data_IF_455526890848
#
_entry.id   IF_455526890848
#
_cell.length_a   1.000
_cell.length_b   1.000
_cell.length_c   1.000
_cell.angle_alpha   90.00
_cell.angle_beta   90.00
_cell.angle_gamma   90.00
#
_symmetry.space_group_name_H-M   'P 1'
#
loop_
_entity.id
_entity.type
_entity.pdbx_description
1 polymer ?
#
# COMPACT_ATOMS: atom_id res chain seq x y z
N UNK A 1 16.15 10.90 5.50
CA UNK A 1 14.89 10.31 5.25
C UNK A 1 13.85 10.12 6.57
N UNK A 2 12.77 10.91 6.54
CA UNK A 2 11.97 10.31 7.60
C UNK A 2 11.67 9.00 7.36
N UNK A 3 11.75 8.11 8.77
CA UNK A 3 11.00 6.55 7.97
C UNK A 3 9.09 6.39 7.89
N UNK A 4 8.78 5.76 6.59
CA UNK A 4 7.09 5.52 6.40
C UNK A 4 6.88 4.40 6.61
N UNK A 5 6.29 4.02 7.51
CA UNK A 5 5.60 2.46 8.00
C UNK A 5 4.40 2.83 7.51
N UNK A 6 3.76 1.73 6.65
CA UNK A 6 2.43 1.54 6.04
C UNK A 6 2.19 0.21 7.02
N UNK A 7 0.62 -0.04 7.94
CA UNK A 7 -0.03 -0.94 8.36
C UNK A 7 -1.33 -1.01 7.57
N UNK A 8 -1.60 -2.10 7.30
CA UNK A 8 -2.96 -2.30 6.57
C UNK A 8 -4.04 -3.00 7.12
N UNK A 9 -4.92 -2.58 7.54
CA UNK A 9 -5.86 -2.70 8.57
C UNK A 9 -6.72 -3.83 7.93
N UNK A 10 -7.67 -4.94 8.86
CA UNK A 10 -8.56 -5.80 8.10
C UNK A 10 -9.55 -4.68 8.05
N UNK A 11 -10.73 -5.43 7.47
CA UNK A 11 -11.90 -4.71 6.56
C UNK A 11 -12.82 -4.66 8.09
N UNK A 12 -12.77 -5.06 8.84
CA UNK A 12 -13.34 -4.70 10.01
C UNK A 12 -13.26 -3.45 11.14
N UNK A 13 -11.90 -2.94 10.78
CA UNK A 13 -11.12 -2.18 11.47
C UNK A 13 -11.75 -0.63 10.54
N UNK A 14 -12.18 0.10 11.51
CA UNK A 14 -12.34 1.38 10.77
C UNK A 14 -11.89 2.52 11.43
N UNK A 15 -12.19 4.01 11.13
CA UNK A 15 -11.82 5.23 11.58
C UNK A 15 -12.06 4.99 12.99
N UNK A 16 -13.31 4.82 13.63
CA UNK A 16 -13.77 4.84 14.86
C UNK A 16 -13.12 3.80 16.17
N UNK A 17 -12.58 2.55 15.55
CA UNK A 17 -11.31 1.42 16.20
C UNK A 17 -10.13 2.64 16.37
N UNK A 18 -9.45 2.89 14.92
CA UNK A 18 -8.70 3.42 15.20
C UNK A 18 -8.57 5.14 16.21
N UNK A 19 -9.55 5.50 16.28
CA UNK A 19 -9.69 6.66 17.05
C UNK A 19 -9.98 6.44 18.42
N UNK A 20 -10.17 5.35 18.75
CA UNK A 20 -10.76 4.52 20.01
C UNK A 20 -8.99 4.20 20.58
N UNK A 21 -8.46 3.85 19.66
CA UNK A 21 -7.08 3.17 20.33
C UNK A 21 -6.05 4.29 19.73
N UNK A 22 -6.41 5.47 19.14
CA UNK A 22 -5.57 6.66 19.21
C UNK A 22 -5.84 7.25 20.85
N UNK A 23 -6.79 7.70 21.36
CA UNK A 23 -7.46 8.42 22.59
C UNK A 23 -7.12 7.33 23.27
N UNK A 24 -6.52 5.80 23.71
CA UNK A 24 -5.82 5.14 24.51
C UNK A 24 -4.29 5.24 24.73
N UNK A 25 -3.89 5.67 23.20
CA UNK A 25 -2.66 5.62 23.33
C UNK A 25 -2.30 7.38 23.65
N UNK A 26 -3.11 8.46 23.82
CA UNK A 26 -2.99 9.38 24.43
C UNK A 26 -2.42 10.37 23.02
N UNK A 27 -3.04 10.04 22.16
CA UNK A 27 -2.40 11.20 20.71
C UNK A 27 -3.01 12.12 20.29
N UNK A 28 -2.41 12.83 20.11
CA UNK A 28 -3.52 14.69 19.47
C UNK A 28 -4.08 14.55 18.20
N UNK A 29 -5.39 14.73 17.80
CA UNK A 29 -5.79 15.07 16.75
C UNK A 29 -5.35 16.32 16.37
N UNK A 30 -4.55 15.98 15.22
CA UNK A 30 -4.19 17.26 14.04
C UNK A 30 -4.96 17.85 13.04
N UNK A 31 -5.25 16.70 12.30
CA UNK A 31 -6.15 17.11 11.02
C UNK A 31 -7.20 16.16 11.12
N UNK A 32 -8.23 16.08 10.68
CA UNK A 32 -9.42 15.27 10.09
C UNK A 32 -9.73 16.16 8.62
N UNK A 33 -10.00 14.92 8.01
CA UNK A 33 -10.96 15.42 6.54
C UNK A 33 -12.23 15.76 6.77
N UNK A 34 -12.96 16.33 6.25
CA UNK A 34 -14.51 16.37 6.03
C UNK A 34 -15.77 15.89 6.13
N UNK A 35 -17.16 16.23 6.88
CA UNK A 35 -17.52 15.50 6.38
C UNK A 35 -17.65 14.82 5.01
N UNK A 36 -17.83 14.30 4.62
CA UNK A 36 -18.62 13.99 2.59
C UNK A 36 -17.64 14.21 2.04
N UNK A 37 -15.92 14.74 2.26
CA UNK A 37 -14.61 14.26 1.71
C UNK A 37 -13.87 12.90 1.10
N UNK A 38 -13.66 12.63 0.13
CA UNK A 38 -12.67 11.40 -0.13
C UNK A 38 -11.50 11.78 -0.84
N UNK A 39 -10.66 11.07 -0.48
CA UNK A 39 -10.42 9.71 0.14
C UNK A 39 -11.12 10.07 2.48
N UNK A 40 -10.79 9.34 2.73
CA UNK A 40 -10.99 9.71 4.58
C UNK A 40 -10.24 9.71 4.70
N UNK A 41 -9.62 10.89 5.70
CA UNK A 41 -8.19 10.93 6.00
C UNK A 41 -8.19 11.39 7.60
N UNK A 42 -7.56 10.65 8.59
CA UNK A 42 -7.30 11.46 9.76
C UNK A 42 -5.91 11.17 10.41
N UNK A 43 -5.20 12.07 10.66
CA UNK A 43 -3.98 12.62 11.46
C UNK A 43 -4.21 12.71 12.81
N UNK A 44 -3.17 12.01 13.93
CA UNK A 44 -2.72 11.96 14.72
C UNK A 44 -1.25 12.41 14.91
N UNK A 45 -1.16 13.44 16.22
CA UNK A 45 0.69 13.19 16.51
C UNK A 45 0.56 12.56 17.67
N UNK A 46 1.92 11.98 17.73
CA UNK A 46 1.75 11.11 18.85
C UNK A 46 2.68 11.48 20.22
N UNK A 47 2.76 11.44 21.58
CA UNK A 47 2.85 12.49 22.74
C UNK A 47 4.29 13.00 22.46
N UNK A 48 5.26 12.38 21.39
CA UNK A 48 6.17 12.94 20.74
C UNK A 48 6.89 14.38 20.37
N UNK A 49 5.51 14.37 19.76
CA UNK A 49 5.27 16.04 19.09
C UNK A 49 6.12 15.54 17.25
N UNK A 50 6.83 14.33 16.94
CA UNK A 50 7.86 14.59 16.14
C UNK A 50 7.05 12.73 15.27
N UNK A 51 5.91 12.55 15.62
CA UNK A 51 5.53 11.10 15.01
C UNK A 51 4.42 11.25 14.47
N UNK A 52 4.05 11.09 13.19
CA UNK A 52 2.50 11.51 13.22
C UNK A 52 1.97 10.42 12.55
N UNK A 53 0.53 10.17 13.25
CA UNK A 53 -0.32 8.68 12.48
C UNK A 53 -1.74 8.77 11.41
N UNK A 54 -1.42 8.48 10.18
CA UNK A 54 -2.46 8.60 8.94
C UNK A 54 -3.26 7.72 8.90
N UNK A 55 -4.49 7.62 9.45
CA UNK A 55 -5.31 6.80 8.83
C UNK A 55 -6.33 7.39 7.46
N UNK A 56 -6.14 6.79 6.46
CA UNK A 56 -6.76 6.66 5.26
C UNK A 56 -7.69 5.28 4.86
N UNK A 57 -8.66 5.75 4.30
CA UNK A 57 -9.35 4.73 3.56
C UNK A 57 -9.19 4.96 2.13
N UNK A 58 -8.63 4.21 1.40
CA UNK A 58 -8.02 4.74 0.05
C UNK A 58 -9.46 3.98 -1.27
N UNK A 59 -10.34 4.98 -1.51
CA UNK A 59 -11.37 4.02 -2.49
C UNK A 59 -11.02 3.36 -3.84
N UNK A 60 -9.89 3.89 -4.05
CA UNK A 60 -9.37 3.11 -5.45
C UNK A 60 -8.40 1.50 -5.33
N UNK A 61 -8.03 1.35 -4.20
CA UNK A 61 -7.63 0.09 -3.56
C UNK A 61 -8.69 -0.62 -2.92
N UNK A 62 -9.32 -0.13 -2.31
CA UNK A 62 -10.55 -0.17 -1.20
C UNK A 62 -9.95 -1.03 -0.24
N UNK A 63 -8.37 -0.28 0.37
CA UNK A 63 -8.06 -0.49 1.31
C UNK A 63 -8.33 0.35 2.72
N UNK A 64 -7.97 -0.06 4.10
CA UNK A 64 -7.87 0.67 5.23
C UNK A 64 -6.28 1.04 5.28
N UNK A 65 -5.44 1.80 5.55
CA UNK A 65 -4.19 1.49 6.39
C UNK A 65 -3.71 3.32 7.00
N UNK A 66 -2.80 2.80 8.11
CA UNK A 66 -2.06 3.60 8.64
C UNK A 66 -0.94 3.62 7.85
N UNK A 67 -0.74 5.29 7.89
CA UNK A 67 0.79 5.54 7.46
C UNK A 67 1.67 5.64 8.50
N UNK A 68 2.56 5.70 9.21
CA UNK A 68 3.35 6.29 10.36
C UNK A 68 4.67 6.79 10.08
N UNK A 69 4.62 8.47 10.65
CA UNK A 69 5.98 8.86 9.93
C UNK A 69 6.57 9.53 11.08
N UNK A 70 8.19 9.35 11.20
CA UNK A 70 8.51 10.05 12.38
C UNK A 70 9.74 9.19 12.82
N UNK A 71 10.26 9.63 13.72
CA UNK A 71 11.92 8.81 14.42
C UNK A 71 11.09 7.41 14.97
N UNK A 72 9.89 7.09 15.52
CA UNK A 72 9.18 6.20 16.24
C UNK A 72 8.57 5.45 15.05
N UNK A 73 8.62 6.08 14.11
CA UNK A 73 7.73 4.69 13.76
C UNK A 73 7.76 3.10 13.52
N UNK A 74 8.77 2.50 13.65
CA UNK A 74 9.33 1.22 13.92
C UNK A 74 8.44 0.26 15.40
N UNK A 75 8.55 2.16 16.41
CA UNK A 75 8.01 1.24 17.55
C UNK A 75 6.48 1.29 17.83
N UNK A 76 5.75 2.46 17.09
CA UNK A 76 3.89 2.82 17.18
C UNK A 76 3.60 2.17 15.79
N UNK A 77 4.35 1.67 14.52
CA UNK A 77 3.73 0.62 14.40
C UNK A 77 3.57 -0.51 14.51
N UNK A 78 4.48 -1.41 15.66
CA UNK A 78 4.85 -2.40 16.56
C UNK A 78 3.34 -2.87 17.31
N UNK A 79 3.10 -1.29 17.93
CA UNK A 79 2.21 -1.23 19.00
C UNK A 79 0.69 -1.21 18.30
N UNK A 80 0.28 -0.75 16.90
CA UNK A 80 -0.40 -0.63 15.95
C UNK A 80 -0.67 -2.34 15.48
N UNK A 81 -0.19 -3.17 15.32
CA UNK A 81 0.49 -4.52 15.15
C UNK A 81 -0.55 -5.15 16.29
N UNK A 82 -0.04 -4.95 17.08
CA UNK A 82 -0.36 -5.92 18.53
C UNK A 82 -2.21 -5.53 19.12
N UNK A 83 -2.30 -3.97 18.61
CA UNK A 83 -3.91 -3.82 19.37
C UNK A 83 -4.64 -4.34 17.97
N UNK A 84 -4.86 -3.67 17.24
CA UNK A 84 -5.48 -3.69 15.38
C UNK A 84 -5.60 -5.17 14.74
N UNK A 85 -6.59 -5.62 14.22
CA UNK A 85 -6.49 -6.81 13.35
C UNK A 85 -5.82 -5.83 12.03
N UNK A 86 -4.63 -6.11 11.52
CA UNK A 86 -4.08 -5.93 10.54
C UNK A 86 -3.40 -7.15 9.67
N UNK A 87 -2.97 -6.59 8.69
CA UNK A 87 -2.92 -7.79 7.40
C UNK A 87 -1.32 -7.62 7.77
N UNK A 88 -0.57 -8.73 7.49
CA UNK A 88 1.09 -9.20 7.67
C UNK A 88 1.16 -9.23 6.09
N UNK A 89 2.18 -9.20 5.73
CA UNK A 89 2.94 -9.60 4.47
C UNK A 89 2.70 -10.86 4.05
N UNK A 90 3.16 -11.45 4.96
CA UNK A 90 2.52 -13.16 4.96
C UNK A 90 1.09 -13.67 4.60
N UNK A 91 0.43 -13.10 5.16
CA UNK A 91 -1.52 -12.89 5.09
C UNK A 91 -1.46 -12.64 3.96
N UNK A 92 -1.00 -11.24 3.30
CA UNK A 92 -1.13 -10.88 2.08
C UNK A 92 -0.92 -11.48 0.61
N UNK A 93 0.59 -12.27 0.99
CA UNK A 93 0.96 -13.50 -0.03
C UNK A 93 0.58 -14.58 -0.04
N UNK A 94 -0.05 -15.11 1.11
CA UNK A 94 -0.83 -16.55 1.14
C UNK A 94 -2.26 -16.28 0.65
N UNK A 95 -3.31 -15.17 0.29
CA UNK A 95 -4.00 -14.79 -0.01
C UNK A 95 -4.15 -14.74 -1.63
N UNK A 96 -2.98 -13.60 -1.92
CA UNK A 96 -2.70 -13.58 -3.30
C UNK A 96 -2.29 -14.86 -4.18
N UNK A 97 -1.39 -15.67 -3.26
CA UNK A 97 -1.14 -17.31 -4.02
C UNK A 97 -2.42 -18.43 -4.25
N UNK A 98 -3.46 -17.90 -3.29
CA UNK A 98 -4.92 -18.50 -3.21
C UNK A 98 -5.82 -18.50 -4.28
N UNK A 99 -5.66 -16.88 -4.81
CA UNK A 99 -6.61 -16.30 -5.33
C UNK A 99 -6.82 -17.12 -6.90
N UNK A 100 -8.22 -17.56 -7.64
CA UNK A 100 -8.50 -17.35 -8.13
C UNK A 100 -9.00 -16.95 -8.96
N UNK A 101 -10.08 -15.85 -8.80
CA UNK A 101 -10.97 -15.02 -9.20
C UNK A 101 -9.64 -14.03 -9.65
N UNK A 102 -10.43 -13.34 -10.93
CA UNK A 102 -10.14 -11.51 -11.22
C UNK A 102 -10.04 -10.86 -9.79
N UNK A 103 -10.98 -10.54 -9.19
CA UNK A 103 -11.16 -10.17 -8.39
C UNK A 103 -10.19 -10.03 -6.77
N UNK A 104 -10.47 -11.50 -6.62
CA UNK A 104 -9.46 -11.88 -5.50
C UNK A 104 -7.84 -11.37 -5.88
N UNK A 105 -7.46 -12.12 -6.79
CA UNK A 105 -6.28 -11.24 -7.31
C UNK A 105 -5.66 -10.20 -7.55
N UNK A 106 -6.64 -8.72 -7.79
CA UNK A 106 -6.56 -7.52 -8.17
C UNK A 106 -6.73 -7.27 -6.33
N UNK A 107 -7.57 -8.05 -5.51
CA UNK A 107 -7.08 -7.49 -4.11
C UNK A 107 -5.76 -7.98 -3.68
N UNK A 108 -5.73 -9.54 -3.73
CA UNK A 108 -4.17 -10.00 -3.27
C UNK A 108 -3.28 -8.52 -3.35
N UNK A 109 -2.95 -8.19 -4.83
CA UNK A 109 -2.11 -7.47 -5.43
C UNK A 109 -1.90 -5.99 -4.64
N UNK A 110 -2.71 -5.62 -4.63
CA UNK A 110 -3.39 -4.44 -3.76
C UNK A 110 -2.50 -4.62 -2.27
N UNK A 111 -3.34 -5.66 -1.39
CA UNK A 111 -2.82 -6.13 0.12
C UNK A 111 -1.27 -6.44 0.10
N UNK A 112 -0.40 -6.98 -0.76
CA UNK A 112 0.61 -7.16 -0.63
C UNK A 112 1.37 -6.08 -1.20
N UNK A 113 0.90 -5.26 -2.34
CA UNK A 113 1.57 -3.70 -1.96
C UNK A 113 1.96 -2.80 -1.30
N UNK A 114 0.84 -2.42 -0.25
CA UNK A 114 0.67 -2.01 0.95
C UNK A 114 1.69 -2.68 2.24
N UNK A 115 1.28 -4.05 2.06
CA UNK A 115 2.01 -4.29 3.21
C UNK A 115 3.36 -4.64 3.28
N UNK A 116 4.35 -4.71 2.17
CA UNK A 116 5.00 -4.43 1.57
C UNK A 116 6.10 -3.13 2.14
N UNK A 117 7.36 -4.21 2.91
CA UNK A 117 8.26 -2.94 3.38
C UNK A 117 8.80 -2.37 2.21
N UNK A 118 9.70 -0.96 2.83
CA UNK A 118 10.53 0.01 2.23
C UNK A 118 11.73 -0.74 1.66
N UNK A 119 12.26 -1.55 1.92
CA UNK A 119 13.56 -2.24 1.26
C UNK A 119 12.71 -3.44 0.54
N UNK A 120 13.63 -3.97 -0.54
CA UNK A 120 13.33 -4.72 -1.62
C UNK A 120 13.80 -6.18 -1.14
N UNK A 121 12.40 -6.90 -1.63
CA UNK A 121 12.73 -8.40 -1.31
C UNK A 121 12.59 -9.38 -2.55
N UNK A 122 13.31 -10.54 -2.98
CA UNK A 122 12.77 -11.10 -4.03
C UNK A 122 12.01 -12.14 -4.09
N UNK A 123 11.45 -12.45 -2.98
CA UNK A 123 9.99 -13.44 -3.11
C UNK A 123 8.69 -12.79 -3.37
N UNK A 124 8.38 -11.23 -3.04
CA UNK A 124 7.68 -10.54 -3.45
C UNK A 124 7.78 -9.86 -4.91
N UNK A 125 9.19 -9.70 -5.59
CA UNK A 125 9.83 -9.95 -7.01
C UNK A 125 8.81 -10.77 -7.74
N UNK A 126 8.72 -12.41 -7.31
CA UNK A 126 8.49 -13.29 -7.63
C UNK A 126 7.10 -13.36 -7.92
N UNK A 127 6.54 -13.25 -7.29
CA UNK A 127 5.20 -12.95 -7.09
C UNK A 127 4.49 -11.77 -8.44
N UNK A 128 5.01 -10.76 -8.45
CA UNK A 128 4.78 -9.75 -9.14
C UNK A 128 5.34 -10.06 -10.76
N UNK A 129 6.05 -10.68 -10.61
CA UNK A 129 6.94 -11.34 -11.95
C UNK A 129 5.04 -12.36 -12.32
N UNK A 130 4.88 -13.30 -11.56
CA UNK A 130 3.93 -13.92 -11.86
C UNK A 130 2.51 -12.93 -12.35
N UNK A 131 2.14 -12.16 -11.53
CA UNK A 131 1.36 -11.57 -12.09
C UNK A 131 1.34 -10.51 -13.28
N UNK A 132 2.28 -10.28 -13.47
CA UNK A 132 2.65 -9.61 -14.57
C UNK A 132 2.59 -10.33 -15.72
N UNK A 133 1.90 -11.54 -15.98
CA UNK A 133 1.99 -13.09 -16.80
C UNK A 133 0.79 -13.34 -16.90
N UNK A 134 -0.39 -13.07 -15.74
CA UNK A 134 -1.22 -13.17 -15.44
C UNK A 134 -1.84 -13.15 -17.34
N UNK A 135 -3.16 -13.83 -17.26
CA UNK A 135 -4.01 -14.13 -18.52
C UNK A 135 -4.93 -12.97 -18.89
N UNK A 136 -5.22 -12.46 -17.32
CA UNK A 136 -6.21 -10.85 -17.41
C UNK A 136 -5.94 -9.90 -17.23
N UNK A 137 -6.24 -9.33 -18.16
CA UNK A 137 -5.34 -7.61 -18.25
C UNK A 137 -5.87 -6.84 -17.02
N UNK A 138 -7.08 -6.80 -16.51
CA UNK A 138 -7.41 -6.12 -15.12
C UNK A 138 -6.51 -6.47 -14.64
N UNK A 139 -5.77 -7.56 -14.06
CA UNK A 139 -5.08 -8.00 -13.04
C UNK A 139 -3.78 -7.47 -13.60
N UNK A 140 -3.20 -7.91 -14.90
CA UNK A 140 -1.64 -7.24 -15.13
C UNK A 140 -2.04 -5.60 -14.91
N UNK A 141 -3.11 -4.76 -14.64
CA UNK A 141 -3.21 -3.23 -14.48
C UNK A 141 -3.60 -2.95 -13.39
N UNK A 142 -3.82 -3.73 -12.37
CA UNK A 142 -3.86 -3.36 -11.22
C UNK A 142 -2.43 -3.89 -10.48
N UNK A 143 -1.60 -4.79 -10.78
CA UNK A 143 -0.17 -4.71 -10.81
C UNK A 143 0.44 -3.63 -11.15
N UNK A 144 0.06 -2.96 -11.96
CA UNK A 144 0.68 -1.71 -12.06
C UNK A 144 0.47 -0.63 -11.38
N UNK A 145 -0.65 -0.22 -10.71
CA UNK A 145 -1.07 0.68 -9.50
C UNK A 145 -0.52 -0.07 -8.51
N UNK A 146 -0.18 -1.17 -7.92
CA UNK A 146 -0.31 -1.64 -7.00
C UNK A 146 1.91 -1.38 -6.97
N UNK A 147 2.11 -1.68 -8.09
CA UNK A 147 3.89 -1.63 -8.08
C UNK A 147 4.13 0.21 -8.16
N UNK A 148 2.89 1.18 -8.07
CA UNK A 148 3.53 2.16 -7.65
C UNK A 148 3.81 2.67 -6.18
N UNK A 149 3.04 1.75 -5.52
CA UNK A 149 3.64 1.96 -3.70
C UNK A 149 4.80 0.92 -3.84
N UNK A 150 5.63 0.70 -4.62
CA UNK A 150 6.81 0.13 -4.34
C UNK A 150 7.98 1.02 -5.11
N UNK A 151 7.65 1.93 -5.08
CA UNK A 151 7.77 2.72 -6.54
C UNK A 151 9.66 2.96 -6.46
N UNK A 152 10.42 2.71 -4.75
CA UNK A 152 11.89 3.07 -4.47
C UNK A 152 12.65 1.61 -4.84
N UNK A 153 11.75 0.59 -5.71
CA UNK A 153 12.55 -0.82 -6.12
C UNK A 153 13.12 -0.55 -7.48
N UNK A 154 14.30 -1.19 -7.86
CA UNK A 154 14.90 -1.06 -8.66
C UNK A 154 14.09 -1.74 -9.57
N UNK A 155 13.81 -3.25 -8.99
CA UNK A 155 13.41 -4.42 -10.29
C UNK A 155 11.79 -4.19 -10.67
N UNK A 156 11.34 -3.32 -10.18
CA UNK A 156 9.88 -3.06 -10.28
C UNK A 156 9.80 -1.95 -11.67
N UNK A 157 10.66 -1.22 -11.41
CA UNK A 157 11.30 -0.40 -12.74
C UNK A 157 11.44 -1.61 -13.98
N UNK A 158 12.39 -2.25 -13.76
CA UNK A 158 12.13 -3.33 -14.74
C UNK A 158 10.95 -4.16 -15.52
N UNK A 159 10.16 -4.63 -14.39
CA UNK A 159 8.79 -5.39 -14.92
C UNK A 159 8.18 -4.31 -15.37
N UNK A 160 8.04 -3.01 -14.91
CA UNK A 160 6.90 -1.92 -16.15
C UNK A 160 7.72 -1.80 -17.32
N UNK A 161 9.19 -1.67 -17.36
CA UNK A 161 9.55 -1.91 -18.81
C UNK A 161 9.03 -2.93 -19.32
N UNK A 162 9.20 -4.11 -19.10
CA UNK A 162 9.15 -4.99 -19.95
C UNK A 162 7.43 -4.98 -20.27
N UNK A 163 6.51 -4.94 -19.39
CA UNK A 163 4.95 -4.84 -19.91
C UNK A 163 4.71 -3.89 -20.99
N UNK A 164 5.35 -2.51 -20.78
CA UNK A 164 5.07 -1.18 -21.25
C UNK A 164 5.78 -1.97 -22.83
N UNK A 165 6.73 -2.56 -22.89
CA UNK A 165 6.98 -2.62 -24.87
C UNK A 165 6.87 -4.33 -25.40
N UNK A 166 6.26 -5.19 -24.05
CA UNK A 166 5.52 -6.87 -24.64
C UNK A 166 4.12 -7.18 -23.99
N UNK A 167 3.48 -6.33 -23.87
CA UNK A 167 2.42 -7.29 -23.35
C UNK A 167 1.18 -7.03 -24.61
N UNK A 168 0.75 -8.04 -24.12
CA UNK A 168 -0.16 -8.13 -25.55
C UNK A 168 -1.36 -6.66 -25.86
N UNK A 169 -2.14 -6.42 -24.71
CA UNK A 169 -3.03 -5.52 -24.09
C UNK A 169 -2.43 -3.89 -24.43
N UNK A 170 -2.90 -3.27 -25.40
CA UNK A 170 -2.37 -2.20 -25.53
C UNK A 170 -2.75 -1.34 -24.28
N UNK A 171 -3.68 -1.34 -23.60
CA UNK A 171 -3.94 -0.28 -22.41
C UNK A 171 -2.81 -0.94 -20.83
N UNK A 172 -3.05 -2.06 -21.11
CA UNK A 172 -1.52 -2.57 -20.31
C UNK A 172 -0.36 -1.40 -20.33
N UNK A 173 0.24 -2.11 -21.91
CA UNK A 173 0.95 -1.27 -22.24
C UNK A 173 1.24 0.27 -21.84
N UNK A 174 0.14 0.96 -22.01
CA UNK A 174 -0.12 2.81 -21.60
C UNK A 174 -0.38 2.84 -20.44
N UNK A 175 -0.75 1.94 -19.45
CA UNK A 175 -0.45 1.96 -17.88
C UNK A 175 0.97 2.07 -17.70
N UNK A 176 1.71 1.36 -18.28
CA UNK A 176 2.83 0.90 -17.81
C UNK A 176 3.90 2.45 -18.02
N UNK A 177 3.56 2.37 -18.76
CA UNK A 177 4.24 3.81 -19.75
C UNK A 177 4.00 5.31 -18.81
N UNK A 178 2.47 5.32 -18.21
CA UNK A 178 2.15 6.51 -16.83
C UNK A 178 2.82 5.71 -15.68
N UNK A 179 3.11 4.64 -15.52
CA UNK A 179 3.74 4.16 -13.81
C UNK A 179 5.31 4.68 -14.07
N UNK A 180 5.82 4.11 -15.19
CA UNK A 180 7.38 5.02 -15.49
C UNK A 180 7.33 5.97 -15.67
N UNK A 181 6.37 6.80 -16.04
CA UNK A 181 6.81 8.63 -15.62
C UNK A 181 6.48 8.83 -14.73
N UNK A 182 5.68 7.98 -14.03
CA UNK A 182 5.50 8.72 -12.31
C UNK A 182 6.46 8.61 -11.91
N UNK A 183 7.25 6.98 -12.25
CA UNK A 183 8.53 7.01 -10.81
C UNK A 183 9.62 7.56 -11.50
N UNK A 184 10.05 8.41 -13.08
CA UNK A 184 10.90 9.40 -13.31
C UNK A 184 11.15 10.39 -12.54
N UNK A 185 9.46 11.02 -12.57
CA UNK A 185 9.31 12.13 -11.28
C UNK A 185 9.95 12.36 -10.07
N UNK A 186 9.37 11.30 -9.25
CA UNK A 186 10.16 10.48 -8.02
C UNK A 186 11.99 10.72 -8.12
N UNK A 187 12.57 10.03 -8.94
CA UNK A 187 13.71 9.94 -9.13
C UNK A 187 14.73 11.13 -9.44
N UNK A 188 13.59 12.42 -9.68
CA UNK A 188 14.36 13.42 -10.03
C UNK A 188 14.58 14.79 -8.82
N UNK A 189 13.97 14.13 -7.77
CA UNK A 189 14.00 15.17 -6.43
C UNK A 189 14.53 14.54 -5.44
#
# INVERSE_FOLDING_TARGET
MESTVRVVLKREVGLGDVGVFAYDQHWEIKSITRKGESPRRQVWETRGGDTFVTYLEDPYLELRYIAVQGPQSPSVSRIIHSSLPCWTLEEASQYLLRAHGRDEKIHGIYLLAASSPGEESESILEILRSCSRDGDSEVRRALLVGMGYLGTWAQVRGIAEFMNANDPDETVRRDAGHLLEGLDLHDGT
#
